data_IF_429511033018
#
_entry.id   IF_429511033018
#
_cell.length_a   1.000
_cell.length_b   1.000
_cell.length_c   1.000
_cell.angle_alpha   90.00
_cell.angle_beta   90.00
_cell.angle_gamma   90.00
#
_symmetry.space_group_name_H-M   'P 1'
#
loop_
_entity.id
_entity.type
_entity.pdbx_description
1 polymer ?
#
# COMPACT_ATOMS: atom_id res chain seq x y z
N UNK A 1 -5.97 39.63 -31.30
CA UNK A 1 -7.02 39.75 -30.27
C UNK A 1 -7.31 41.54 -30.15
N UNK A 2 -6.43 41.85 -31.10
CA UNK A 2 -6.54 43.40 -30.86
C UNK A 2 -7.13 44.70 -32.10
N UNK A 3 -8.00 43.89 -32.69
CA UNK A 3 -8.90 44.95 -33.40
C UNK A 3 -10.22 45.75 -32.56
N UNK A 4 -10.74 44.77 -31.34
CA UNK A 4 -12.33 44.84 -31.16
C UNK A 4 -12.13 45.77 -30.15
N UNK A 5 -11.05 46.39 -29.02
CA UNK A 5 -10.99 47.64 -28.15
C UNK A 5 -11.25 48.71 -28.98
N UNK A 6 -10.62 48.84 -30.50
CA UNK A 6 -10.56 49.92 -31.10
C UNK A 6 -12.40 50.13 -31.55
N UNK A 7 -12.74 49.27 -31.92
CA UNK A 7 -14.60 49.91 -32.47
C UNK A 7 -15.42 49.94 -31.62
N UNK A 8 -15.26 49.25 -30.21
CA UNK A 8 -15.80 49.69 -28.90
C UNK A 8 -15.47 51.20 -28.57
N UNK A 9 -14.27 51.58 -28.25
CA UNK A 9 -13.68 53.02 -28.26
C UNK A 9 -14.18 54.06 -29.40
N UNK A 10 -14.14 53.60 -30.47
CA UNK A 10 -14.77 54.19 -31.65
C UNK A 10 -15.89 54.51 -31.29
N UNK A 11 -16.77 53.65 -31.01
CA UNK A 11 -18.54 54.09 -31.09
C UNK A 11 -18.57 54.74 -29.59
N UNK A 12 -17.45 54.54 -28.52
CA UNK A 12 -17.87 55.38 -27.19
C UNK A 12 -17.38 56.70 -27.65
N UNK A 13 -16.46 57.32 -28.82
CA UNK A 13 -15.90 58.52 -28.77
C UNK A 13 -16.65 59.16 -29.87
N UNK A 14 -18.00 58.61 -30.42
CA UNK A 14 -19.53 59.05 -31.29
C UNK A 14 -20.39 59.22 -30.69
N UNK A 15 -20.44 58.76 -29.31
CA UNK A 15 -21.49 59.49 -28.79
C UNK A 15 -21.74 60.94 -27.44
N UNK A 16 -21.74 61.96 -28.51
CA UNK A 16 -22.36 63.20 -27.90
C UNK A 16 -22.91 63.17 -26.35
N UNK A 17 -21.67 63.10 -25.54
CA UNK A 17 -22.48 63.75 -24.07
C UNK A 17 -24.10 64.16 -23.86
N UNK A 18 -24.79 64.19 -23.27
CA UNK A 18 -26.04 64.22 -23.38
C UNK A 18 -25.96 65.72 -22.78
N UNK A 19 -25.54 66.97 -23.31
CA UNK A 19 -25.63 68.30 -22.97
C UNK A 19 -26.35 68.96 -22.36
N UNK A 20 -26.71 68.94 -21.19
CA UNK A 20 -27.71 69.72 -20.37
C UNK A 20 -28.23 70.49 -21.56
N UNK A 21 -27.22 71.78 -22.44
CA UNK A 21 -27.63 72.43 -22.86
C UNK A 21 -29.05 72.11 -23.91
N UNK A 22 -28.87 70.45 -24.18
CA UNK A 22 -30.33 70.88 -25.06
C UNK A 22 -31.75 70.25 -24.48
N UNK A 23 -31.84 69.99 -23.06
CA UNK A 23 -32.61 69.82 -21.95
C UNK A 23 -33.01 71.72 -21.42
N UNK A 24 -31.51 72.07 -21.48
CA UNK A 24 -32.06 73.54 -20.88
C UNK A 24 -32.74 73.75 -22.15
N UNK A 25 -32.53 74.15 -23.61
CA UNK A 25 -32.54 74.98 -24.46
C UNK A 25 -34.22 74.34 -25.02
N UNK A 26 -34.63 73.07 -25.11
CA UNK A 26 -36.01 72.69 -24.84
C UNK A 26 -36.75 73.20 -23.77
N UNK A 27 -36.29 73.64 -22.47
CA UNK A 27 -36.90 73.89 -21.26
C UNK A 27 -37.01 75.45 -21.47
N UNK A 28 -35.70 76.22 -22.00
CA UNK A 28 -36.13 77.63 -22.36
C UNK A 28 -36.93 78.05 -23.54
N UNK A 29 -37.14 77.26 -24.71
CA UNK A 29 -37.92 77.25 -25.57
C UNK A 29 -39.49 77.17 -24.90
N UNK A 30 -39.68 76.20 -24.26
CA UNK A 30 -40.70 76.12 -23.48
C UNK A 30 -41.11 77.16 -22.44
N UNK A 31 -40.43 78.23 -21.56
CA UNK A 31 -40.30 79.13 -20.73
C UNK A 31 -40.85 80.28 -21.62
N UNK A 32 -40.02 80.13 -22.94
CA UNK A 32 -40.59 81.62 -24.22
C UNK A 32 -41.98 81.55 -24.24
N UNK A 33 -42.43 80.12 -24.92
CA UNK A 33 -43.40 80.13 -25.66
C UNK A 33 -45.26 80.14 -24.43
N UNK A 34 -44.50 79.78 -22.64
CA UNK A 34 -45.40 80.55 -22.04
C UNK A 34 -45.30 81.77 -21.33
N UNK A 35 -44.13 82.29 -21.26
CA UNK A 35 -44.32 83.71 -21.28
C UNK A 35 -44.97 84.77 -22.55
N UNK A 36 -44.56 84.31 -23.63
CA UNK A 36 -45.64 85.09 -24.58
C UNK A 36 -47.17 85.28 -24.60
N UNK A 37 -47.31 83.78 -24.04
CA UNK A 37 -48.88 83.27 -24.36
C UNK A 37 -49.40 83.95 -22.41
N UNK A 38 -48.87 84.29 -21.71
CA UNK A 38 -49.05 84.94 -20.06
C UNK A 38 -49.07 86.44 -20.78
N UNK A 39 -48.13 86.60 -21.31
CA UNK A 39 -47.95 88.53 -21.91
C UNK A 39 -49.58 88.78 -22.77
N UNK A 40 -50.28 87.86 -23.85
CA UNK A 40 -51.16 87.56 -24.30
C UNK A 40 -52.08 87.74 -23.26
N UNK A 41 -52.37 87.13 -22.37
CA UNK A 41 -54.09 87.06 -21.75
C UNK A 41 -53.89 88.60 -20.75
N UNK A 42 -52.57 88.96 -20.19
CA UNK A 42 -53.05 90.35 -19.61
C UNK A 42 -52.61 91.80 -20.36
N UNK A 43 -53.38 91.62 -22.18
CA UNK A 43 -53.06 92.72 -22.86
C UNK A 43 -54.51 93.21 -23.11
N UNK A 44 -55.29 94.57 -22.91
CA UNK A 44 -56.64 95.12 -23.12
C UNK A 44 -56.95 95.28 -24.52
N UNK A 45 -57.76 95.11 -24.82
CA UNK A 45 -58.39 94.69 -26.24
C UNK A 45 -57.90 96.14 -26.98
N UNK A 46 -57.37 97.87 -26.60
CA UNK A 46 -56.99 98.42 -27.42
C UNK A 46 -55.26 97.83 -28.10
N UNK A 47 -54.61 97.51 -26.59
CA UNK A 47 -52.81 97.19 -27.80
C UNK A 47 -53.06 96.21 -28.33
N UNK A 48 -54.24 95.00 -28.37
CA UNK A 48 -54.63 93.64 -29.29
C UNK A 48 -54.76 94.54 -30.96
N UNK A 49 -55.68 95.62 -30.74
CA UNK A 49 -55.83 96.02 -32.14
C UNK A 49 -54.61 96.55 -32.84
N UNK A 50 -53.95 97.18 -31.64
CA UNK A 50 -52.18 97.70 -32.27
C UNK A 50 -51.57 97.15 -32.49
N UNK A 51 -51.83 95.58 -31.97
CA UNK A 51 -50.52 94.82 -32.32
C UNK A 51 -51.63 94.13 -33.52
N UNK A 52 -52.14 93.86 -34.03
CA UNK A 52 -53.03 93.42 -35.19
C UNK A 52 -52.30 94.34 -36.89
N UNK A 53 -52.02 95.71 -36.43
CA UNK A 53 -51.89 96.84 -37.25
C UNK A 53 -50.45 96.75 -37.78
N UNK A 54 -49.36 96.41 -36.50
CA UNK A 54 -47.49 96.18 -36.67
C UNK A 54 -47.46 94.84 -37.21
N UNK A 55 -48.45 93.43 -37.33
CA UNK A 55 -47.86 92.64 -37.78
C UNK A 55 -47.25 91.69 -36.81
N UNK A 56 -46.85 92.58 -35.41
CA UNK A 56 -46.28 91.94 -34.01
C UNK A 56 -47.09 90.03 -33.64
N UNK A 57 -48.46 90.40 -33.48
CA UNK A 57 -49.40 89.18 -33.43
C UNK A 57 -48.83 88.15 -34.27
N UNK A 58 -48.45 87.83 -35.72
CA UNK A 58 -48.00 87.37 -36.74
C UNK A 58 -46.34 87.12 -36.26
N UNK A 59 -45.61 87.75 -35.90
CA UNK A 59 -44.45 87.32 -36.06
C UNK A 59 -44.48 86.66 -34.49
N UNK A 60 -45.06 86.86 -33.27
CA UNK A 60 -45.30 85.83 -32.15
C UNK A 60 -46.27 84.49 -32.42
N UNK A 61 -47.10 84.22 -33.12
CA UNK A 61 -47.09 83.45 -33.64
C UNK A 61 -45.92 82.58 -34.06
N UNK A 62 -45.38 83.13 -35.51
CA UNK A 62 -44.39 82.73 -36.13
C UNK A 62 -43.36 81.74 -35.00
N UNK A 63 -43.11 82.77 -33.90
CA UNK A 63 -41.84 82.37 -32.53
C UNK A 63 -42.27 81.31 -32.11
N UNK A 64 -43.70 81.35 -31.71
CA UNK A 64 -44.25 80.02 -31.26
C UNK A 64 -44.46 78.84 -31.36
N UNK A 65 -44.65 79.36 -32.63
CA UNK A 65 -44.96 77.79 -34.06
C UNK A 65 -43.66 77.52 -34.19
N UNK A 66 -42.12 78.52 -34.17
CA UNK A 66 -41.02 77.86 -34.52
C UNK A 66 -39.93 77.49 -33.09
N UNK A 67 -40.12 77.66 -31.94
CA UNK A 67 -39.81 77.58 -30.63
C UNK A 67 -40.51 75.60 -30.21
N UNK A 68 -41.96 75.34 -30.44
CA UNK A 68 -43.06 74.12 -31.29
C UNK A 68 -42.18 73.22 -32.11
N UNK A 69 -41.45 73.82 -33.14
CA UNK A 69 -40.91 72.52 -34.14
C UNK A 69 -39.76 72.50 -33.45
N UNK A 70 -38.73 73.59 -32.80
CA UNK A 70 -37.78 73.12 -32.84
C UNK A 70 -37.53 72.12 -31.33
N UNK A 71 -38.89 72.30 -30.43
CA UNK A 71 -38.96 71.62 -29.27
C UNK A 71 -39.49 69.87 -29.98
N UNK A 72 -39.83 69.86 -30.94
CA UNK A 72 -40.76 68.64 -31.57
C UNK A 72 -39.48 68.01 -32.24
N UNK A 73 -38.60 68.42 -32.67
CA UNK A 73 -37.15 68.45 -33.51
C UNK A 73 -35.92 67.96 -32.23
N UNK A 74 -36.23 68.70 -31.45
CA UNK A 74 -34.72 67.91 -30.15
C UNK A 74 -35.70 66.75 -29.31
N UNK A 75 -37.01 66.58 -29.19
CA UNK A 75 -37.83 65.22 -28.77
C UNK A 75 -37.14 64.41 -29.62
N UNK A 76 -37.69 64.80 -30.79
CA UNK A 76 -37.13 63.72 -32.06
C UNK A 76 -35.65 63.23 -31.62
N UNK A 77 -34.59 64.21 -31.75
CA UNK A 77 -33.17 63.69 -31.68
C UNK A 77 -33.03 63.11 -30.28
N UNK A 78 -33.41 63.83 -29.11
CA UNK A 78 -33.32 62.64 -27.89
C UNK A 78 -34.02 61.39 -28.02
N UNK A 79 -35.05 60.94 -28.24
CA UNK A 79 -35.35 59.50 -28.76
C UNK A 79 -35.30 58.66 -29.54
N UNK A 80 -34.49 59.72 -30.38
CA UNK A 80 -33.38 58.51 -31.50
C UNK A 80 -32.37 58.53 -30.82
N UNK A 81 -31.50 59.66 -30.01
CA UNK A 81 -30.38 59.02 -29.16
C UNK A 81 -30.62 57.89 -27.90
N UNK A 82 -31.62 57.54 -27.56
CA UNK A 82 -32.28 57.16 -26.25
C UNK A 82 -31.98 56.01 -26.98
N UNK A 83 -32.94 55.66 -27.99
CA UNK A 83 -33.30 54.18 -29.18
C UNK A 83 -32.23 54.01 -29.67
N UNK A 84 -30.67 54.93 -29.98
CA UNK A 84 -29.76 54.21 -30.40
C UNK A 84 -28.90 53.19 -28.96
N UNK A 85 -29.05 54.28 -27.96
CA UNK A 85 -27.92 53.84 -27.19
C UNK A 85 -28.47 52.24 -26.87
N UNK A 86 -30.37 52.34 -26.49
CA UNK A 86 -30.51 51.34 -26.03
C UNK A 86 -30.27 50.25 -27.09
N UNK A 87 -30.20 50.20 -28.36
CA UNK A 87 -29.62 49.59 -29.48
C UNK A 87 -28.28 48.67 -29.36
N UNK A 88 -27.44 50.10 -28.78
CA UNK A 88 -25.91 49.25 -28.32
C UNK A 88 -25.56 48.72 -27.13
N UNK A 89 -26.42 48.98 -26.36
CA UNK A 89 -26.53 48.42 -24.73
C UNK A 89 -27.01 46.57 -25.17
N UNK A 90 -27.87 46.15 -25.46
CA UNK A 90 -28.79 45.16 -26.33
C UNK A 90 -27.87 44.16 -27.17
N UNK A 91 -26.88 44.64 -28.14
CA UNK A 91 -26.06 44.28 -29.03
C UNK A 91 -25.15 43.84 -27.91
N UNK A 92 -24.65 44.44 -26.90
CA UNK A 92 -23.52 44.51 -25.49
C UNK A 92 -23.94 43.16 -25.12
N UNK A 93 -25.13 43.50 -24.73
CA UNK A 93 -25.38 42.41 -23.59
C UNK A 93 -25.98 40.93 -24.47
N UNK A 94 -26.01 41.39 -26.01
CA UNK A 94 -26.52 39.97 -26.21
C UNK A 94 -24.82 39.38 -26.69
N UNK A 95 -23.63 40.05 -26.53
CA UNK A 95 -22.31 39.86 -26.74
C UNK A 95 -22.02 38.95 -25.74
N UNK A 96 -22.28 39.39 -24.36
CA UNK A 96 -21.72 39.16 -23.07
C UNK A 96 -22.44 37.75 -22.74
N UNK A 97 -24.02 38.25 -23.59
CA UNK A 97 -24.52 36.75 -22.95
C UNK A 97 -24.37 35.60 -23.78
N UNK A 98 -23.50 35.72 -25.11
CA UNK A 98 -23.09 34.66 -26.05
C UNK A 98 -21.51 34.43 -25.16
N UNK A 99 -20.83 34.97 -25.16
CA UNK A 99 -19.42 34.98 -24.38
C UNK A 99 -19.58 34.40 -22.94
N UNK A 100 -20.58 34.34 -22.56
CA UNK A 100 -21.41 33.74 -20.73
C UNK A 100 -21.70 32.37 -20.95
N UNK A 101 -22.44 31.87 -22.11
CA UNK A 101 -22.80 30.70 -22.79
C UNK A 101 -21.67 30.33 -23.00
N UNK A 102 -20.56 30.83 -24.07
CA UNK A 102 -19.26 29.74 -24.51
C UNK A 102 -18.26 29.44 -23.61
N UNK A 103 -18.16 30.43 -22.79
CA UNK A 103 -17.47 30.60 -20.84
C UNK A 103 -17.91 28.90 -20.38
N UNK A 104 -19.50 28.55 -20.39
CA UNK A 104 -19.92 27.83 -19.46
C UNK A 104 -19.91 26.50 -20.09
N UNK A 105 -19.59 26.62 -21.32
CA UNK A 105 -20.17 25.34 -22.17
C UNK A 105 -18.47 24.67 -22.35
N UNK A 106 -17.31 25.56 -22.31
CA UNK A 106 -16.13 25.60 -22.01
C UNK A 106 -15.61 24.53 -20.82
N UNK A 107 -16.36 25.47 -19.58
CA UNK A 107 -16.36 24.95 -18.34
C UNK A 107 -17.19 23.72 -17.70
N UNK A 108 -18.10 23.08 -18.39
CA UNK A 108 -18.73 21.61 -18.50
C UNK A 108 -17.77 20.90 -18.92
N UNK A 109 -17.61 21.18 -20.40
CA UNK A 109 -17.11 20.33 -21.12
C UNK A 109 -15.37 19.80 -20.35
N UNK A 110 -14.87 21.09 -18.94
CA UNK A 110 -13.08 20.77 -18.35
C UNK A 110 -13.63 19.65 -17.32
N UNK A 111 -14.88 20.00 -16.82
CA UNK A 111 -15.20 19.10 -15.50
C UNK A 111 -15.73 17.90 -16.09
N UNK A 112 -16.46 17.49 -17.12
CA UNK A 112 -16.61 16.05 -17.71
C UNK A 112 -15.05 15.07 -18.24
N UNK A 113 -14.68 16.10 -18.53
CA UNK A 113 -12.93 15.77 -18.89
C UNK A 113 -12.16 15.36 -17.47
N UNK A 114 -11.96 15.96 -16.68
CA UNK A 114 -11.91 16.19 -14.92
C UNK A 114 -12.11 14.81 -14.31
N UNK A 115 -13.88 14.54 -14.25
CA UNK A 115 -14.57 13.40 -14.37
C UNK A 115 -13.78 12.28 -14.85
N UNK A 116 -13.91 11.93 -15.87
CA UNK A 116 -13.03 10.99 -16.91
C UNK A 116 -11.39 10.49 -16.74
N UNK A 117 -10.56 11.93 -16.01
CA UNK A 117 -9.50 11.66 -15.52
C UNK A 117 -9.58 10.99 -14.23
N UNK A 118 -10.09 11.29 -13.53
CA UNK A 118 -10.27 11.19 -11.93
C UNK A 118 -11.26 9.09 -12.00
N UNK A 119 -12.32 8.60 -12.91
CA UNK A 119 -12.28 6.88 -13.29
C UNK A 119 -11.64 6.71 -14.12
N UNK A 120 -10.06 7.08 -14.62
CA UNK A 120 -8.99 6.61 -14.96
C UNK A 120 -8.14 5.90 -14.08
N UNK A 121 -8.12 7.11 -13.37
CA UNK A 121 -7.19 7.32 -12.03
C UNK A 121 -7.71 6.15 -10.83
N UNK A 122 -8.58 6.41 -10.75
CA UNK A 122 -9.47 5.15 -9.75
C UNK A 122 -9.60 3.93 -10.16
N UNK A 123 -9.53 3.80 -11.74
CA UNK A 123 -9.63 2.50 -12.43
C UNK A 123 -7.73 2.05 -12.38
N UNK A 124 -7.07 2.89 -12.96
CA UNK A 124 -5.54 2.59 -12.56
C UNK A 124 -5.02 1.99 -11.04
N UNK A 125 -5.39 2.96 -9.57
CA UNK A 125 -5.41 2.70 -8.56
C UNK A 125 -6.03 1.24 -7.56
N UNK A 126 -7.07 0.32 -8.92
CA UNK A 126 -7.53 -0.59 -8.46
C UNK A 126 -6.47 -1.74 -9.30
N UNK A 127 -6.37 -1.40 -10.34
CA UNK A 127 -4.93 -2.20 -11.07
C UNK A 127 -3.88 -2.48 -10.30
N UNK A 128 -3.22 -1.58 -9.73
CA UNK A 128 -1.91 -1.35 -9.47
C UNK A 128 -2.02 -2.26 -7.71
N UNK A 129 -3.28 -1.80 -7.19
CA UNK A 129 -3.10 -2.94 -6.29
C UNK A 129 -3.44 -4.18 -6.36
N UNK A 130 -4.54 -5.01 -7.43
CA UNK A 130 -4.52 -6.04 -7.65
C UNK A 130 -3.38 -6.92 -8.76
N UNK A 131 -2.12 -5.73 -9.15
CA UNK A 131 -0.78 -6.41 -9.39
C UNK A 131 -0.21 -6.16 -8.25
N UNK A 132 -0.24 -5.64 -6.72
CA UNK A 132 0.58 -5.55 -6.14
C UNK A 132 0.27 -6.96 -4.86
N UNK A 133 -0.68 -7.12 -5.01
CA UNK A 133 -1.45 -8.56 -4.17
C UNK A 133 -1.15 -9.89 -4.63
N UNK A 134 -0.86 -9.40 -6.61
CA UNK A 134 -0.82 -10.58 -7.20
C UNK A 134 0.90 -10.83 -7.16
N UNK A 135 1.25 -10.06 -6.75
CA UNK A 135 2.84 -9.64 -6.79
C UNK A 135 3.47 -10.94 -5.55
N UNK A 136 2.37 -10.13 -4.66
CA UNK A 136 2.97 -10.33 -3.25
C UNK A 136 2.85 -12.14 -3.03
N UNK A 137 1.61 -13.05 -3.52
CA UNK A 137 1.09 -14.15 -3.81
C UNK A 137 2.16 -14.90 -4.50
N UNK A 138 2.56 -14.40 -5.42
CA UNK A 138 3.87 -15.23 -5.99
C UNK A 138 5.32 -14.99 -5.56
N UNK A 139 5.68 -13.86 -5.37
CA UNK A 139 6.99 -14.12 -3.97
C UNK A 139 6.80 -15.02 -3.16
N UNK A 140 5.48 -14.99 -2.02
CA UNK A 140 5.36 -15.94 -1.08
C UNK A 140 5.59 -17.45 -1.44
N UNK A 141 4.78 -17.65 -2.92
CA UNK A 141 5.05 -19.03 -3.43
C UNK A 141 6.19 -19.51 -3.92
N UNK A 142 6.96 -18.84 -4.25
CA UNK A 142 8.18 -18.80 -5.06
C UNK A 142 8.84 -18.73 -3.45
N UNK A 143 9.04 -18.33 -2.11
CA UNK A 143 9.48 -18.26 -1.69
C UNK A 143 9.56 -19.77 -0.85
N UNK A 144 8.68 -20.68 -0.61
CA UNK A 144 8.05 -21.58 -0.43
C UNK A 144 8.62 -22.52 -1.54
N UNK A 145 8.77 -22.56 -2.71
CA UNK A 145 9.01 -23.11 -3.57
C UNK A 145 10.98 -23.23 -3.64
N UNK A 146 11.76 -22.29 -3.04
CA UNK A 146 12.54 -22.14 -3.03
C UNK A 146 13.24 -22.39 -1.78
N UNK A 147 12.61 -22.74 -0.91
CA UNK A 147 12.44 -23.72 0.87
C UNK A 147 12.87 -24.96 0.58
N UNK A 148 11.64 -25.10 -0.35
CA UNK A 148 11.90 -26.61 -0.47
C UNK A 148 12.79 -27.35 -1.24
N UNK A 149 13.59 -26.92 -2.33
CA UNK A 149 14.51 -26.73 -3.20
C UNK A 149 15.84 -27.32 -2.42
N UNK A 150 15.72 -25.58 -1.47
CA UNK A 150 17.00 -26.44 -0.13
C UNK A 150 16.79 -27.72 0.54
N UNK A 151 15.63 -27.57 1.14
CA UNK A 151 15.63 -28.61 1.76
C UNK A 151 16.07 -30.02 1.04
N UNK A 152 15.47 -30.08 -0.57
CA UNK A 152 15.57 -31.26 -1.49
C UNK A 152 16.96 -31.52 -1.32
N UNK A 153 18.03 -30.54 -1.90
CA UNK A 153 18.99 -30.76 -2.01
C UNK A 153 19.99 -30.75 -0.82
N UNK A 154 19.21 -30.50 0.47
CA UNK A 154 20.27 -31.13 1.79
C UNK A 154 19.85 -32.58 1.94
N UNK A 155 19.07 -32.93 1.82
CA UNK A 155 18.41 -34.61 1.73
C UNK A 155 19.32 -34.74 0.78
N UNK A 156 19.23 -34.61 -0.51
CA UNK A 156 20.15 -35.11 -1.60
C UNK A 156 21.91 -35.78 -0.71
N UNK A 157 22.49 -34.60 -0.15
CA UNK A 157 23.95 -34.57 0.25
C UNK A 157 23.67 -35.29 1.13
N UNK A 158 22.42 -35.95 1.63
CA UNK A 158 22.91 -36.34 3.56
C UNK A 158 23.89 -37.52 3.14
N UNK A 159 23.85 -38.67 2.00
CA UNK A 159 25.08 -40.05 2.34
C UNK A 159 26.59 -39.11 2.54
N UNK A 160 26.35 -38.34 1.49
CA UNK A 160 27.85 -38.08 1.62
C UNK A 160 28.30 -37.25 2.91
N UNK A 161 27.41 -36.36 3.29
CA UNK A 161 27.45 -35.96 4.50
C UNK A 161 27.97 -36.58 5.89
N UNK A 162 27.11 -38.07 5.78
CA UNK A 162 27.16 -39.16 6.68
C UNK A 162 28.80 -39.66 6.76
N UNK A 163 29.02 -40.18 5.67
CA UNK A 163 29.90 -40.52 5.31
C UNK A 163 31.40 -39.81 5.94
N UNK A 164 31.05 -38.59 5.59
CA UNK A 164 32.13 -37.77 6.19
C UNK A 164 32.49 -37.15 7.68
N UNK A 165 31.31 -37.45 8.29
CA UNK A 165 31.42 -37.35 9.66
C UNK A 165 31.37 -38.54 10.31
N UNK A 166 31.37 -39.82 9.81
CA UNK A 166 31.45 -40.90 10.41
C UNK A 166 32.89 -41.17 10.72
N UNK A 167 33.63 -40.73 11.35
CA UNK A 167 35.23 -40.84 12.00
C UNK A 167 35.43 -41.74 13.34
N UNK A 168 33.88 -42.52 12.82
CA UNK A 168 33.84 -43.28 14.00
C UNK A 168 33.23 -42.89 15.34
N UNK A 169 32.38 -42.43 14.99
CA UNK A 169 31.06 -41.73 15.45
C UNK A 169 29.86 -43.11 15.84
N UNK A 170 29.82 -43.61 16.93
CA UNK A 170 28.49 -44.35 16.79
C UNK A 170 27.36 -43.87 16.38
N UNK A 171 26.97 -44.37 15.25
CA UNK A 171 25.55 -44.40 14.53
C UNK A 171 24.31 -44.31 14.92
N UNK A 172 24.32 -44.37 16.16
CA UNK A 172 22.63 -43.47 17.26
C UNK A 172 23.22 -42.20 17.35
N UNK A 173 24.85 -41.99 17.91
CA UNK A 173 24.56 -40.25 18.35
C UNK A 173 24.52 -39.62 16.91
N UNK A 174 25.46 -40.57 15.46
CA UNK A 174 25.27 -39.76 14.68
C UNK A 174 23.71 -39.39 13.99
N UNK A 175 22.86 -40.30 14.35
CA UNK A 175 21.57 -40.14 13.82
C UNK A 175 20.73 -38.72 14.37
N UNK A 176 21.13 -38.75 16.06
CA UNK A 176 20.45 -37.87 16.41
C UNK A 176 21.71 -36.33 16.65
N UNK A 177 22.56 -36.45 16.09
CA UNK A 177 22.88 -35.08 15.63
C UNK A 177 22.80 -34.61 13.99
N UNK A 178 22.65 -35.57 13.78
CA UNK A 178 22.17 -35.20 11.69
C UNK A 178 20.36 -34.63 11.98
N UNK A 179 20.17 -36.03 12.59
CA UNK A 179 18.46 -35.28 12.81
C UNK A 179 18.82 -34.04 12.78
N UNK A 180 19.50 -33.38 13.94
CA UNK A 180 19.12 -31.76 14.69
C UNK A 180 19.46 -30.99 13.97
N UNK A 181 20.68 -31.02 13.11
CA UNK A 181 21.35 -30.25 12.06
C UNK A 181 19.67 -30.04 11.11
N UNK A 182 19.48 -31.46 10.40
CA UNK A 182 18.37 -31.13 9.43
C UNK A 182 17.49 -30.07 10.41
N UNK A 183 16.65 -30.65 11.09
CA UNK A 183 15.45 -30.05 12.36
C UNK A 183 15.90 -28.64 12.71
N UNK A 184 17.28 -28.04 12.89
CA UNK A 184 17.83 -26.37 12.57
C UNK A 184 17.49 -26.00 11.37
N UNK A 185 18.19 -26.60 10.46
CA UNK A 185 18.33 -26.16 9.06
C UNK A 185 17.19 -26.04 8.21
N UNK A 186 16.91 -25.64 6.78
CA UNK A 186 16.20 -25.67 6.31
C UNK A 186 14.70 -26.60 5.70
N UNK A 187 15.35 -27.76 6.62
CA UNK A 187 14.18 -29.03 7.01
C UNK A 187 13.38 -28.74 7.49
N UNK A 188 13.90 -28.47 9.01
CA UNK A 188 13.09 -27.66 9.73
C UNK A 188 11.91 -26.46 9.33
N UNK A 189 12.47 -25.53 8.91
CA UNK A 189 11.71 -24.49 8.23
C UNK A 189 10.56 -25.42 7.20
N UNK A 190 11.47 -25.92 6.55
CA UNK A 190 10.53 -26.47 5.47
C UNK A 190 9.04 -27.29 6.03
N UNK A 191 9.64 -27.96 6.81
CA UNK A 191 8.54 -28.76 7.82
C UNK A 191 7.27 -28.05 8.44
N UNK A 192 7.62 -27.03 8.64
CA UNK A 192 7.05 -25.95 9.18
C UNK A 192 5.84 -25.45 8.63
N UNK A 193 6.12 -25.06 7.40
CA UNK A 193 4.93 -24.97 6.19
C UNK A 193 4.20 -25.67 5.14
N UNK A 194 5.06 -27.32 5.06
CA UNK A 194 4.36 -28.46 4.53
C UNK A 194 3.85 -29.26 5.73
N UNK A 195 4.21 -29.30 6.84
CA UNK A 195 3.58 -30.21 7.81
C UNK A 195 4.32 -31.52 8.66
N UNK A 196 3.59 -32.01 9.29
CA UNK A 196 4.67 -33.28 9.88
C UNK A 196 4.95 -34.60 9.21
N UNK A 197 4.45 -34.34 8.19
CA UNK A 197 4.72 -35.74 7.14
C UNK A 197 5.74 -35.68 6.44
N UNK A 198 6.21 -34.64 6.17
CA UNK A 198 8.05 -34.65 5.92
C UNK A 198 8.87 -35.21 6.37
N UNK A 199 8.70 -35.63 8.15
CA UNK A 199 9.33 -36.31 8.73
C UNK A 199 9.75 -37.50 8.48
N UNK A 200 8.39 -38.20 7.43
CA UNK A 200 8.81 -39.45 7.36
C UNK A 200 9.84 -39.74 5.78
N UNK A 201 9.38 -39.01 4.60
CA UNK A 201 10.80 -39.15 4.06
C UNK A 201 11.87 -38.56 4.67
N UNK A 202 12.33 -37.63 5.78
CA UNK A 202 13.48 -36.97 6.44
C UNK A 202 13.92 -38.43 6.91
N UNK A 203 13.03 -39.27 7.64
CA UNK A 203 13.48 -40.64 8.56
C UNK A 203 13.81 -41.54 7.45
N UNK A 204 13.35 -41.57 6.08
CA UNK A 204 13.88 -42.37 4.91
C UNK A 204 15.17 -42.08 4.72
N UNK A 205 15.26 -40.87 4.46
CA UNK A 205 16.68 -40.66 3.71
C UNK A 205 17.89 -40.74 4.82
N UNK A 206 17.52 -40.40 6.03
CA UNK A 206 18.73 -40.52 7.16
C UNK A 206 18.91 -42.09 7.12
N UNK A 207 17.89 -43.23 7.36
CA UNK A 207 17.97 -44.33 7.43
C UNK A 207 18.81 -45.16 6.63
N UNK A 208 18.09 -44.61 5.12
CA UNK A 208 19.29 -44.89 3.98
C UNK A 208 20.69 -44.93 3.91
N UNK A 209 21.01 -43.49 4.43
CA UNK A 209 22.37 -42.66 5.07
C UNK A 209 23.02 -43.75 6.06
N UNK A 210 22.46 -43.76 6.70
CA UNK A 210 23.06 -44.59 8.01
C UNK A 210 23.24 -46.05 7.85
N UNK A 211 22.71 -46.43 7.11
CA UNK A 211 22.85 -48.38 6.80
C UNK A 211 23.55 -48.30 5.62
N UNK A 212 23.80 -47.53 4.88
CA UNK A 212 25.01 -47.25 3.99
C UNK A 212 26.82 -47.26 4.58
N UNK A 213 26.46 -46.47 5.54
CA UNK A 213 27.95 -46.01 6.30
C UNK A 213 27.71 -47.22 7.76
N UNK A 214 26.94 -47.44 7.94
CA UNK A 214 27.20 -48.75 9.42
C UNK A 214 27.10 -50.39 8.58
N UNK A 215 27.25 -50.73 7.48
CA UNK A 215 26.33 -51.72 7.25
C UNK A 215 25.29 -52.51 8.03
N UNK A 216 24.23 -51.87 8.68
CA UNK A 216 23.21 -52.92 9.43
C UNK A 216 22.19 -53.30 9.06
N UNK A 217 21.65 -54.66 9.17
CA UNK A 217 20.69 -55.07 9.03
C UNK A 217 19.83 -54.34 9.79
N UNK A 218 18.03 -54.04 9.28
CA UNK A 218 17.22 -54.15 10.39
C UNK A 218 16.56 -54.67 11.25
N UNK A 219 17.31 -55.20 12.55
CA UNK A 219 16.79 -56.22 13.49
C UNK A 219 16.39 -55.49 14.61
N UNK A 220 16.11 -56.00 15.43
CA UNK A 220 15.64 -55.41 16.73
C UNK A 220 17.58 -55.10 17.85
N UNK A 221 17.58 -54.49 18.20
CA UNK A 221 18.64 -54.06 18.86
C UNK A 221 18.44 -53.47 20.47
N UNK A 222 19.23 -53.92 21.42
CA UNK A 222 19.33 -53.13 22.47
C UNK A 222 20.07 -52.20 22.80
N UNK A 223 19.65 -50.90 22.65
CA UNK A 223 20.21 -49.75 22.65
C UNK A 223 21.46 -49.40 23.81
N UNK A 224 20.97 -49.41 24.81
CA UNK A 224 22.15 -49.58 25.64
C UNK A 224 23.54 -50.46 25.07
N UNK A 225 23.52 -51.43 24.78
CA UNK A 225 24.49 -52.36 24.41
C UNK A 225 25.21 -51.39 23.19
N UNK A 226 24.35 -50.84 22.22
CA UNK A 226 24.96 -50.41 21.14
C UNK A 226 25.75 -49.03 21.18
N UNK A 227 25.40 -48.27 21.85
CA UNK A 227 25.48 -47.11 22.75
C UNK A 227 27.02 -47.40 23.61
N UNK A 228 26.74 -48.53 24.73
CA UNK A 228 27.80 -48.79 25.28
C UNK A 228 29.24 -49.76 24.76
N UNK A 229 28.72 -50.20 23.30
CA UNK A 229 30.09 -50.81 22.82
C UNK A 229 30.67 -49.60 21.66
N UNK A 230 29.32 -48.90 21.16
CA UNK A 230 29.74 -47.28 20.33
C UNK A 230 30.30 -46.28 21.14
N UNK A 231 30.49 -46.06 22.21
CA UNK A 231 31.46 -45.04 22.94
C UNK A 231 33.01 -45.76 23.57
N UNK A 232 32.66 -46.53 23.46
CA UNK A 232 34.32 -47.78 23.31
C UNK A 232 35.51 -47.23 22.77
N UNK A 233 34.32 -47.84 20.97
CA UNK A 233 34.95 -47.51 20.22
C UNK A 233 35.82 -46.08 19.69
N UNK A 234 35.33 -45.28 20.32
CA UNK A 234 35.73 -43.01 20.73
C UNK A 234 37.24 -43.62 21.03
N UNK A 235 38.53 -43.12 19.99
CA UNK A 235 39.80 -43.58 20.17
C UNK A 235 39.85 -42.80 21.97
N UNK A 236 39.65 -41.00 22.05
CA UNK A 236 40.13 -40.65 22.73
C UNK A 236 38.86 -39.72 24.16
N UNK A 237 39.45 -39.38 25.08
CA UNK A 237 38.45 -38.74 25.97
C UNK A 237 37.90 -37.35 25.18
N UNK A 238 38.59 -36.64 24.84
CA UNK A 238 38.00 -35.44 24.14
C UNK A 238 37.10 -35.63 23.07
N UNK A 239 36.89 -36.75 22.01
CA UNK A 239 35.99 -37.10 21.11
C UNK A 239 34.90 -37.27 22.16
N UNK A 240 35.06 -37.75 23.44
CA UNK A 240 33.46 -38.47 23.42
C UNK A 240 33.08 -36.79 24.31
N UNK A 241 34.11 -36.09 25.19
CA UNK A 241 33.54 -34.78 25.71
C UNK A 241 33.13 -34.18 24.40
N UNK A 242 33.76 -33.72 23.12
CA UNK A 242 32.91 -32.49 22.39
C UNK A 242 31.77 -33.31 21.85
N UNK A 243 31.12 -34.78 21.88
CA UNK A 243 29.85 -35.17 21.24
C UNK A 243 29.04 -35.01 22.27
N UNK A 244 29.35 -35.37 23.69
CA UNK A 244 28.58 -34.91 24.78
C UNK A 244 28.30 -33.18 24.60
N UNK A 245 29.20 -32.47 24.51
CA UNK A 245 28.67 -30.93 24.39
C UNK A 245 28.18 -30.71 23.03
N UNK A 246 28.29 -31.04 21.84
CA UNK A 246 27.50 -31.49 20.99
C UNK A 246 25.60 -31.68 20.94
N UNK A 247 25.94 -32.55 22.20
CA UNK A 247 24.42 -33.46 22.39
C UNK A 247 23.77 -32.34 23.67
N UNK A 248 24.44 -31.45 23.95
CA UNK A 248 24.06 -30.23 25.18
C UNK A 248 24.11 -30.94 26.63
N UNK A 249 24.95 -31.87 26.33
CA UNK A 249 25.43 -32.42 28.08
C UNK A 249 26.41 -31.07 28.90
N UNK A 250 25.54 -31.12 30.07
CA UNK A 250 26.25 -30.53 30.89
C UNK A 250 25.96 -28.63 30.60
N UNK A 251 24.60 -28.45 29.87
CA UNK A 251 23.96 -27.12 29.63
C UNK A 251 22.89 -26.86 30.74
N UNK A 252 22.88 -25.73 30.88
CA UNK A 252 21.68 -25.89 31.94
C UNK A 252 20.17 -26.19 31.48
N UNK A 253 19.73 -26.55 32.53
CA UNK A 253 18.46 -27.57 31.92
C UNK A 253 17.38 -26.02 31.13
N UNK A 254 17.62 -25.31 31.85
CA UNK A 254 16.54 -24.35 30.73
C UNK A 254 16.84 -23.97 29.00
N UNK A 255 18.03 -24.08 29.20
CA UNK A 255 19.00 -24.22 27.71
C UNK A 255 18.87 -25.65 26.70
N UNK A 256 18.79 -26.65 27.70
CA UNK A 256 18.71 -27.76 27.20
C UNK A 256 18.18 -27.86 26.60
N UNK A 257 17.52 -28.83 25.69
CA UNK A 257 16.40 -29.25 24.87
C UNK A 257 16.08 -30.32 25.40
N UNK A 258 16.39 -30.54 26.14
CA UNK A 258 15.91 -31.65 27.14
C UNK A 258 14.55 -32.25 28.16
N UNK A 259 14.00 -32.45 27.07
CA UNK A 259 12.56 -33.17 27.41
C UNK A 259 12.13 -34.47 26.69
N UNK A 260 12.81 -35.63 25.97
CA UNK A 260 12.71 -36.17 25.00
C UNK A 260 13.46 -37.47 25.01
N UNK A 261 13.12 -38.49 25.73
CA UNK A 261 13.92 -39.83 26.27
C UNK A 261 15.00 -39.97 25.15
N UNK A 262 14.74 -40.34 24.02
CA UNK A 262 15.72 -40.87 23.27
C UNK A 262 17.06 -40.31 22.89
N UNK A 263 16.76 -38.95 22.65
CA UNK A 263 17.78 -37.71 22.61
C UNK A 263 18.57 -37.44 24.62
N UNK A 264 17.71 -37.75 25.30
CA UNK A 264 18.45 -37.55 27.07
C UNK A 264 19.14 -38.62 27.08
N UNK A 265 18.46 -40.13 26.38
CA UNK A 265 19.34 -41.22 26.83
C UNK A 265 21.00 -41.13 26.03
N UNK A 266 20.89 -40.55 25.05
CA UNK A 266 22.18 -40.63 23.87
C UNK A 266 23.00 -39.42 24.31
N UNK A 267 22.55 -38.14 24.86
CA UNK A 267 23.31 -36.96 25.46
C UNK A 267 24.00 -37.61 26.85
N UNK A 268 22.79 -37.83 27.95
CA UNK A 268 23.31 -38.41 29.21
C UNK A 268 24.49 -39.57 28.99
N UNK A 269 24.50 -40.59 27.98
CA UNK A 269 25.45 -41.37 27.66
C UNK A 269 26.60 -41.04 27.55
N UNK A 270 27.12 -39.98 26.60
CA UNK A 270 28.27 -39.32 26.20
C UNK A 270 28.56 -38.53 27.24
N UNK A 271 28.11 -37.97 28.53
CA UNK A 271 27.54 -37.17 29.16
C UNK A 271 28.98 -38.70 30.56
N UNK A 272 28.21 -39.06 30.66
CA UNK A 272 28.76 -40.15 31.62
C UNK A 272 29.79 -40.90 31.21
N UNK A 273 30.11 -41.25 29.66
CA UNK A 273 31.31 -42.01 29.48
C UNK A 273 32.16 -41.08 28.87
N UNK A 274 32.28 -39.62 29.17
CA UNK A 274 33.36 -38.42 29.25
C UNK A 274 34.43 -37.96 30.29
N UNK A 275 33.42 -38.52 31.62
CA UNK A 275 33.70 -38.92 33.09
C UNK A 275 35.39 -39.40 33.10
N UNK A 276 36.17 -39.13 34.10
CA UNK A 276 37.09 -39.58 34.32
C UNK A 276 37.15 -41.23 34.88
N UNK A 277 38.09 -42.02 34.34
CA UNK A 277 37.89 -43.05 34.37
C UNK A 277 37.85 -43.72 35.99
N UNK A 278 38.01 -42.95 36.70
CA UNK A 278 37.72 -43.17 38.59
C UNK A 278 36.48 -42.93 38.62
N UNK A 279 35.82 -42.69 37.68
CA UNK A 279 34.37 -41.86 38.34
C UNK A 279 33.35 -41.77 37.11
N UNK A 280 34.03 -42.85 36.01
CA UNK A 280 33.25 -43.46 34.69
C UNK A 280 32.20 -44.82 35.14
N UNK A 281 31.40 -44.87 34.83
CA UNK A 281 30.37 -45.44 35.34
C UNK A 281 31.32 -47.07 34.01
N UNK A 282 31.38 -48.28 34.47
CA UNK A 282 31.18 -49.78 33.60
C UNK A 282 30.35 -49.57 32.24
N UNK A 283 29.23 -49.01 32.56
CA UNK A 283 28.09 -49.22 31.46
C UNK A 283 27.44 -47.87 31.99
N UNK A 284 27.89 -46.88 30.80
CA UNK A 284 27.09 -45.41 30.99
C UNK A 284 25.91 -45.47 30.37
N UNK A 285 25.39 -46.31 29.58
CA UNK A 285 24.44 -46.14 28.29
C UNK A 285 23.34 -46.77 28.84
N UNK A 286 23.87 -47.84 30.11
CA UNK A 286 22.30 -48.27 30.90
C UNK A 286 22.09 -48.16 32.25
N UNK A 287 22.87 -46.78 32.58
CA UNK A 287 22.63 -45.89 33.62
C UNK A 287 21.72 -44.68 32.81
N UNK A 288 22.16 -44.54 31.73
CA UNK A 288 21.66 -42.67 31.14
C UNK A 288 20.15 -43.57 30.96
N UNK A 289 19.61 -44.69 30.28
CA UNK A 289 18.32 -45.23 29.87
C UNK A 289 17.70 -45.21 31.12
N UNK A 290 18.31 -45.87 32.31
CA UNK A 290 17.51 -45.84 33.82
C UNK A 290 17.01 -44.52 34.04
N UNK A 291 18.34 -43.14 33.97
CA UNK A 291 17.93 -42.38 34.03
C UNK A 291 16.60 -41.31 33.65
N UNK A 292 16.79 -41.62 32.34
CA UNK A 292 15.84 -41.29 31.24
C UNK A 292 14.49 -41.97 31.39
N UNK A 293 14.80 -42.97 31.79
CA UNK A 293 13.07 -43.92 32.34
C UNK A 293 12.25 -43.00 33.50
N UNK A 294 13.21 -42.76 34.36
CA UNK A 294 13.05 -42.33 35.57
C UNK A 294 12.41 -40.69 34.95
N UNK A 295 12.99 -39.67 34.19
CA UNK A 295 12.71 -38.41 34.21
C UNK A 295 11.83 -38.01 32.87
N UNK A 296 11.72 -38.99 31.94
CA UNK A 296 10.79 -38.65 30.59
C UNK A 296 10.21 -39.54 30.34
N UNK A 297 9.89 -40.57 31.33
CA UNK A 297 8.80 -41.73 30.71
C UNK A 297 9.60 -43.22 30.09
N UNK A 298 8.74 -44.02 29.59
CA UNK A 298 8.97 -45.16 28.50
C UNK A 298 9.82 -45.16 27.57
N UNK A 299 11.16 -45.32 27.72
CA UNK A 299 12.15 -45.44 26.39
C UNK A 299 11.80 -47.41 25.97
N UNK A 300 11.37 -47.52 25.01
CA UNK A 300 11.88 -48.62 24.39
C UNK A 300 13.05 -49.05 24.52
N UNK A 301 13.75 -50.21 25.24
CA UNK A 301 14.65 -50.78 25.25
C UNK A 301 15.31 -51.22 23.49
N UNK A 302 14.17 -52.01 23.40
CA UNK A 302 14.19 -52.54 22.20
C UNK A 302 14.09 -51.95 20.64
N UNK A 303 14.68 -51.40 19.76
CA UNK A 303 14.41 -50.70 18.68
C UNK A 303 14.92 -51.20 17.39
N UNK A 304 14.04 -51.34 16.10
CA UNK A 304 14.50 -52.08 15.57
C UNK A 304 15.43 -50.42 14.90
N UNK A 305 16.12 -50.50 13.56
CA UNK A 305 17.05 -49.67 13.47
C UNK A 305 16.15 -48.12 12.43
N UNK A 306 15.20 -48.71 11.83
CA UNK A 306 13.91 -48.00 11.48
C UNK A 306 13.51 -46.75 12.57
N UNK A 307 12.90 -47.88 13.71
CA UNK A 307 11.89 -46.86 14.50
C UNK A 307 13.28 -46.26 15.52
N UNK A 308 14.28 -46.90 15.56
CA UNK A 308 15.07 -45.37 16.26
C UNK A 308 15.13 -44.48 15.59
N UNK A 309 15.33 -44.47 14.11
CA UNK A 309 15.50 -43.29 13.20
C UNK A 309 14.58 -42.33 13.11
N UNK A 310 13.21 -42.93 13.23
CA UNK A 310 12.31 -41.85 13.05
C UNK A 310 12.17 -41.55 14.08
N UNK A 311 12.15 -42.01 15.37
CA UNK A 311 11.86 -41.51 17.00
C UNK A 311 13.07 -40.44 17.13
N UNK A 312 14.50 -40.10 16.72
CA UNK A 312 15.01 -39.42 16.48
C UNK A 312 14.88 -38.04 15.37
N UNK A 313 14.71 -38.62 14.44
CA UNK A 313 14.05 -37.22 13.84
C UNK A 313 12.33 -36.32 14.15
N UNK A 314 11.76 -37.52 14.87
CA UNK A 314 10.50 -36.77 15.63
C UNK A 314 10.36 -35.73 16.54
N UNK A 315 11.63 -36.19 17.61
CA UNK A 315 12.21 -35.51 18.67
C UNK A 315 12.90 -34.19 18.37
N UNK A 316 13.96 -34.70 17.37
CA UNK A 316 14.45 -33.07 16.64
C UNK A 316 13.85 -32.05 16.38
N UNK A 317 12.69 -32.71 15.27
CA UNK A 317 12.27 -31.74 14.64
C UNK A 317 11.18 -31.14 15.41
N UNK A 318 10.43 -31.67 16.57
CA UNK A 318 9.94 -31.06 17.89
C UNK A 318 10.52 -30.30 18.67
N UNK A 319 11.69 -30.58 18.97
CA UNK A 319 12.35 -29.71 19.62
C UNK A 319 12.90 -28.35 18.84
N UNK A 320 13.06 -28.01 17.61
CA UNK A 320 13.09 -27.30 16.91
C UNK A 320 12.13 -26.55 16.25
N UNK A 321 10.76 -26.77 16.58
CA UNK A 321 9.84 -26.14 15.98
C UNK A 321 9.18 -25.58 17.67
N UNK A 322 9.55 -26.14 19.14
CA UNK A 322 9.67 -25.67 19.96
C UNK A 322 10.29 -24.91 19.89
N UNK A 323 11.74 -24.41 19.58
CA UNK A 323 12.21 -23.41 19.90
C UNK A 323 12.18 -22.18 18.87
N UNK A 324 11.67 -22.38 18.11
CA UNK A 324 11.13 -21.32 16.87
C UNK A 324 9.94 -20.73 17.80
N UNK A 325 8.88 -21.38 17.81
CA UNK A 325 7.61 -20.95 18.80
C UNK A 325 8.38 -19.83 19.92
N UNK A 326 9.32 -20.39 20.67
CA UNK A 326 9.87 -19.37 21.74
C UNK A 326 9.88 -18.09 21.52
N UNK A 327 11.12 -18.25 20.42
CA UNK A 327 11.57 -17.17 19.78
C UNK A 327 10.91 -16.16 19.39
N UNK A 328 9.87 -16.58 18.32
CA UNK A 328 8.75 -16.03 17.71
C UNK A 328 7.95 -15.36 18.99
N UNK A 329 7.43 -15.66 19.96
CA UNK A 329 7.11 -15.33 21.00
C UNK A 329 7.80 -14.42 22.36
N UNK A 330 8.64 -14.22 21.78
CA UNK A 330 10.03 -13.27 22.65
C UNK A 330 10.09 -11.72 21.68
N UNK A 331 9.50 -12.02 20.27
CA UNK A 331 9.58 -10.77 19.83
C UNK A 331 8.11 -9.70 19.62
N UNK A 332 7.22 -10.40 20.37
CA UNK A 332 5.81 -9.69 20.32
C UNK A 332 5.70 -9.11 21.98
#
# INVERSE_FOLDING_TARGET
>A
MQPVDDDVRRMVRRLPGVSDRTLLELVNGLGVARGITADRAEQGVVARLFAQLTGSDHKAQLMTFRALVDGQQALVELSTEAAQRAAVTDLALARVATHLRYTRDLADATALEQRRLADVAEALGEYIRACDERIAVLEQWRASVDLRLAADDVLAGLGSRAKAGHGGVPWPVLAVLMARELAAGVCGRWEAQAGPAFRVRVADVLLAALREVAALPDRGFPLETVLDDGWRALRTGDHRRLLAELLDAGLDPRLALVDRPLTATVALTMELASLPDTARPERPARIALELSRRRTGWVDGGATISGFVKRAVGEQFDLAAQARRRWEGTQR
#
